data_IF_922261419316
#
_entry.id   IF_922261419316
#
_cell.length_a   1.000
_cell.length_b   1.000
_cell.length_c   1.000
_cell.angle_alpha   90.00
_cell.angle_beta   90.00
_cell.angle_gamma   90.00
#
_symmetry.space_group_name_H-M   'P 1'
#
loop_
_entity.id
_entity.type
_entity.pdbx_description
1 polymer ?
#
# COMPACT_ATOMS: atom_id res chain seq x y z
N UNK A 1 23.02 22.44 -17.04
CA UNK A 1 22.19 21.41 -17.68
C UNK A 1 22.24 21.54 -19.51
N UNK A 2 23.39 22.82 -20.08
CA UNK A 2 23.50 22.81 -21.55
C UNK A 2 24.44 22.62 -21.41
N UNK A 3 25.73 23.11 -20.53
CA UNK A 3 26.89 22.65 -20.66
C UNK A 3 27.01 20.70 -20.62
N UNK A 4 26.15 20.24 -19.73
CA UNK A 4 26.40 18.97 -19.31
C UNK A 4 26.07 17.99 -20.61
N UNK A 5 25.05 18.68 -21.16
CA UNK A 5 24.34 17.81 -22.58
C UNK A 5 25.37 18.33 -23.76
N UNK A 6 26.05 19.35 -23.93
CA UNK A 6 27.23 19.59 -24.60
C UNK A 6 28.53 19.01 -24.42
N UNK A 7 28.52 18.28 -22.75
CA UNK A 7 29.67 16.97 -22.72
C UNK A 7 29.16 15.60 -23.32
N UNK A 8 27.50 15.31 -22.86
CA UNK A 8 27.00 14.37 -23.59
C UNK A 8 26.81 13.93 -24.95
N UNK A 9 27.32 15.23 -25.83
CA UNK A 9 26.94 15.02 -27.29
C UNK A 9 27.96 15.05 -28.15
N UNK A 10 29.35 15.30 -27.28
CA UNK A 10 30.45 14.88 -27.90
C UNK A 10 31.30 13.71 -27.75
N UNK A 11 30.68 12.55 -26.61
CA UNK A 11 30.95 11.13 -26.46
C UNK A 11 29.95 10.54 -27.61
N UNK A 12 30.48 9.96 -28.10
CA UNK A 12 30.38 8.93 -29.11
C UNK A 12 29.18 7.84 -28.11
N UNK A 13 27.76 7.59 -28.74
CA UNK A 13 27.04 6.82 -27.58
C UNK A 13 27.69 5.60 -27.37
N UNK A 14 27.33 5.01 -25.85
CA UNK A 14 28.06 3.07 -26.30
C UNK A 14 27.55 2.45 -27.28
N UNK A 15 28.19 1.76 -27.92
CA UNK A 15 27.58 0.75 -28.95
C UNK A 15 27.06 -0.30 -28.07
N UNK A 16 25.46 -0.55 -28.00
CA UNK A 16 25.26 -1.40 -27.42
C UNK A 16 25.23 -2.68 -28.26
N UNK A 17 25.82 -3.15 -28.49
CA UNK A 17 25.48 -4.98 -28.20
C UNK A 17 24.61 -5.41 -28.32
N UNK A 18 23.87 -5.62 -29.44
CA UNK A 18 22.55 -6.81 -29.20
C UNK A 18 22.94 -7.93 -29.22
N UNK A 19 22.67 -8.44 -28.33
CA UNK A 19 22.59 -10.17 -27.74
C UNK A 19 22.16 -10.51 -28.97
N UNK A 20 22.77 -11.62 -29.45
CA UNK A 20 22.67 -12.47 -30.96
C UNK A 20 21.89 -13.39 -29.67
N UNK A 21 20.67 -13.70 -30.39
CA UNK A 21 20.14 -15.02 -29.77
C UNK A 21 21.05 -16.09 -29.55
N UNK A 22 20.93 -16.95 -28.79
CA UNK A 22 21.42 -17.99 -28.97
C UNK A 22 21.15 -19.04 -30.00
N UNK A 23 21.48 -19.40 -30.69
CA UNK A 23 21.32 -20.58 -31.50
C UNK A 23 21.60 -21.82 -30.98
N UNK A 24 20.47 -22.00 -30.89
CA UNK A 24 20.22 -23.59 -29.86
C UNK A 24 19.43 -24.18 -30.78
N UNK A 25 20.72 -25.70 -31.05
CA UNK A 25 19.55 -27.11 -31.69
C UNK A 25 18.68 -27.17 -30.53
N UNK A 26 17.41 -27.22 -31.37
CA UNK A 26 16.32 -27.52 -30.62
C UNK A 26 16.82 -29.01 -30.34
N UNK A 27 16.91 -29.67 -29.11
CA UNK A 27 16.57 -30.97 -29.03
C UNK A 27 15.14 -31.51 -28.94
N UNK A 28 14.59 -32.36 -30.10
CA UNK A 28 13.71 -32.73 -29.80
C UNK A 28 13.57 -33.93 -29.33
N UNK A 29 12.66 -33.85 -27.86
CA UNK A 29 13.13 -35.03 -27.26
C UNK A 29 11.56 -35.98 -27.91
N UNK A 30 12.17 -37.24 -28.26
CA UNK A 30 10.70 -37.71 -28.79
C UNK A 30 10.01 -38.82 -28.19
N UNK A 31 10.11 -38.16 -26.19
CA UNK A 31 8.99 -38.62 -25.47
C UNK A 31 8.26 -37.42 -25.31
N UNK A 32 6.65 -37.45 -26.08
CA UNK A 32 6.15 -36.38 -25.80
C UNK A 32 5.37 -37.27 -23.96
N UNK A 33 5.65 -35.93 -23.35
CA UNK A 33 5.11 -36.55 -21.75
C UNK A 33 3.70 -36.17 -22.00
N UNK A 34 2.91 -37.17 -21.45
CA UNK A 34 1.40 -37.11 -21.51
C UNK A 34 0.98 -35.66 -20.97
N UNK A 35 -0.26 -34.93 -21.70
CA UNK A 35 -0.44 -33.89 -21.30
C UNK A 35 -1.96 -34.10 -20.34
N UNK A 36 -1.75 -33.62 -19.46
CA UNK A 36 -2.88 -33.55 -18.37
C UNK A 36 -3.27 -32.15 -18.07
N UNK A 37 -4.63 -32.22 -17.33
CA UNK A 37 -5.55 -31.40 -17.57
C UNK A 37 -4.57 -29.94 -16.73
N UNK A 38 -4.11 -30.12 -16.02
CA UNK A 38 -2.93 -29.10 -15.83
C UNK A 38 -2.07 -28.45 -16.07
N UNK A 39 -2.08 -29.11 -17.49
CA UNK A 39 -0.83 -28.25 -18.63
C UNK A 39 -1.90 -27.21 -19.42
N UNK A 40 -3.44 -27.70 -19.87
CA UNK A 40 -3.84 -26.73 -20.75
C UNK A 40 -4.76 -25.50 -19.52
N UNK A 41 -4.60 -25.58 -18.83
CA UNK A 41 -4.95 -24.72 -17.44
C UNK A 41 -3.70 -23.41 -17.74
N UNK A 42 -2.39 -24.22 -17.51
CA UNK A 42 -1.35 -23.46 -17.45
C UNK A 42 -1.19 -23.10 -18.49
N UNK A 43 -1.14 -23.57 -19.57
CA UNK A 43 -0.68 -23.03 -20.70
C UNK A 43 -1.92 -21.70 -21.24
N UNK A 44 -3.17 -21.42 -20.75
CA UNK A 44 -4.06 -20.92 -21.01
C UNK A 44 -3.87 -19.29 -20.20
N UNK A 45 -3.17 -19.94 -18.67
CA UNK A 45 -2.40 -18.78 -17.93
C UNK A 45 -1.58 -18.18 -17.94
N UNK A 46 -0.71 -18.75 -18.11
CA UNK A 46 0.84 -18.63 -18.24
C UNK A 46 1.76 -18.28 -19.40
N UNK A 47 1.17 -18.83 -20.80
CA UNK A 47 1.78 -18.82 -21.67
C UNK A 47 1.43 -17.91 -22.76
N UNK A 48 1.91 -16.92 -23.41
CA UNK A 48 1.84 -15.76 -24.21
C UNK A 48 2.38 -16.42 -25.67
N UNK A 49 1.76 -15.88 -26.57
CA UNK A 49 2.35 -15.82 -27.70
C UNK A 49 3.48 -14.79 -27.81
N UNK A 50 4.77 -15.02 -28.73
CA UNK A 50 5.66 -13.73 -29.22
C UNK A 50 5.12 -13.16 -30.27
N UNK A 51 5.48 -11.98 -30.60
CA UNK A 51 5.63 -11.51 -32.25
C UNK A 51 6.48 -12.82 -33.31
N UNK A 52 7.43 -13.39 -32.52
CA UNK A 52 8.20 -14.53 -33.44
C UNK A 52 7.36 -15.78 -33.57
N UNK A 53 6.84 -16.38 -34.84
CA UNK A 53 6.38 -17.58 -34.91
C UNK A 53 7.08 -18.54 -33.81
N UNK A 54 6.10 -19.88 -33.15
CA UNK A 54 6.50 -21.24 -32.83
C UNK A 54 7.32 -20.51 -31.32
N UNK A 55 7.32 -18.91 -30.68
CA UNK A 55 8.08 -18.82 -29.71
C UNK A 55 7.06 -18.43 -28.95
N UNK A 56 7.01 -18.37 -27.29
CA UNK A 56 6.46 -17.70 -26.31
C UNK A 56 6.68 -17.42 -25.09
N UNK A 57 6.18 -16.84 -24.74
CA UNK A 57 6.37 -15.89 -23.16
C UNK A 57 5.99 -17.27 -22.18
N UNK A 58 6.43 -17.34 -21.03
CA UNK A 58 5.91 -18.44 -20.14
C UNK A 58 6.59 -17.37 -18.62
N UNK A 59 5.21 -17.02 -17.98
CA UNK A 59 5.10 -16.18 -16.78
C UNK A 59 5.18 -17.74 -15.73
N UNK A 60 6.26 -16.96 -14.61
CA UNK A 60 5.58 -17.80 -13.31
C UNK A 60 5.53 -16.39 -12.15
N UNK A 61 4.28 -16.70 -12.19
CA UNK A 61 3.31 -15.86 -11.07
C UNK A 61 4.48 -16.25 -9.92
N UNK A 62 4.48 -15.08 -8.99
CA UNK A 62 4.66 -15.21 -7.51
C UNK A 62 3.93 -14.76 -7.09
N UNK A 63 3.79 -15.13 -5.99
CA UNK A 63 2.44 -14.24 -4.73
C UNK A 63 3.28 -13.09 -4.02
N UNK A 64 3.31 -12.08 -4.46
CA UNK A 64 3.66 -10.71 -3.91
C UNK A 64 4.92 -10.38 -4.58
N UNK A 65 5.55 -11.07 -5.17
CA UNK A 65 7.03 -11.46 -5.80
C UNK A 65 7.85 -12.39 -4.43
N UNK A 66 8.02 -12.48 -3.98
CA UNK A 66 8.06 -13.69 -3.34
C UNK A 66 8.62 -14.95 -3.97
N UNK A 67 9.91 -15.49 -3.79
CA UNK A 67 10.71 -16.56 -3.77
C UNK A 67 11.51 -16.90 -3.38
N UNK A 68 11.44 -18.26 -2.82
CA UNK A 68 12.48 -18.67 -1.76
C UNK A 68 13.79 -18.90 -2.42
N UNK A 69 15.33 -18.52 -2.14
CA UNK A 69 16.36 -18.92 -2.83
C UNK A 69 16.74 -20.06 -3.23
N UNK A 70 16.19 -21.18 -2.72
CA UNK A 70 16.18 -22.73 -3.07
C UNK A 70 16.13 -22.62 -4.32
N UNK A 71 14.21 -22.15 -4.58
CA UNK A 71 13.51 -22.02 -6.01
C UNK A 71 14.29 -21.37 -6.94
N UNK A 72 15.18 -20.35 -6.17
CA UNK A 72 15.37 -19.39 -7.53
C UNK A 72 16.63 -19.81 -8.08
N UNK A 73 17.27 -20.69 -6.97
CA UNK A 73 18.54 -21.29 -7.27
C UNK A 73 18.17 -22.51 -8.60
N UNK A 74 17.55 -23.43 -8.19
CA UNK A 74 16.79 -24.28 -9.12
C UNK A 74 16.18 -23.62 -10.58
N UNK A 75 15.60 -22.51 -10.51
CA UNK A 75 15.00 -21.57 -11.67
C UNK A 75 15.65 -21.41 -12.50
N UNK A 76 17.19 -20.76 -11.92
CA UNK A 76 18.27 -20.39 -12.61
C UNK A 76 18.57 -21.64 -13.36
N UNK A 77 19.04 -22.84 -12.95
CA UNK A 77 19.07 -23.74 -13.71
C UNK A 77 18.13 -24.43 -15.11
N UNK A 78 17.07 -23.93 -14.92
CA UNK A 78 16.00 -24.00 -15.71
C UNK A 78 16.29 -23.27 -16.34
N UNK A 79 16.60 -21.62 -16.60
CA UNK A 79 16.40 -20.20 -17.79
C UNK A 79 17.72 -20.82 -18.71
N UNK A 80 18.80 -21.53 -18.11
CA UNK A 80 19.98 -21.78 -18.80
C UNK A 80 19.65 -22.85 -19.75
N UNK A 81 18.84 -23.73 -19.71
CA UNK A 81 18.36 -24.77 -20.54
C UNK A 81 17.72 -24.14 -21.52
N UNK A 82 16.48 -23.42 -20.82
CA UNK A 82 15.25 -23.16 -22.11
C UNK A 82 15.22 -21.56 -22.00
N UNK A 83 14.46 -20.61 -23.31
CA UNK A 83 15.08 -19.48 -23.84
C UNK A 83 16.13 -19.24 -23.81
N UNK A 84 16.77 -17.90 -23.20
CA UNK A 84 17.86 -16.76 -24.07
C UNK A 84 18.90 -17.05 -22.96
N UNK A 85 18.74 -17.90 -21.67
CA UNK A 85 19.23 -17.91 -20.52
C UNK A 85 19.13 -16.96 -19.68
N UNK A 86 17.97 -15.82 -19.69
CA UNK A 86 17.66 -14.47 -19.30
C UNK A 86 16.17 -15.02 -18.45
N UNK A 87 15.71 -14.32 -17.20
CA UNK A 87 14.99 -14.02 -16.78
C UNK A 87 14.40 -12.53 -16.59
N UNK A 88 13.28 -12.06 -16.43
CA UNK A 88 12.80 -10.78 -16.46
C UNK A 88 11.59 -10.56 -15.33
N UNK A 89 11.88 -9.27 -14.32
CA UNK A 89 11.09 -9.27 -13.54
C UNK A 89 10.09 -8.53 -14.03
N UNK A 90 8.71 -8.81 -13.78
CA UNK A 90 7.83 -7.66 -14.15
C UNK A 90 7.38 -6.78 -13.52
N UNK A 91 6.74 -5.72 -13.74
CA UNK A 91 6.26 -4.50 -12.87
C UNK A 91 4.97 -5.12 -12.24
N UNK A 92 4.32 -6.62 -12.63
CA UNK A 92 3.63 -6.83 -11.76
C UNK A 92 3.94 -8.01 -10.54
N UNK A 93 5.80 -7.80 -9.92
CA UNK A 93 6.24 -8.26 -9.34
C UNK A 93 6.74 -9.93 -9.99
N UNK A 94 5.97 -10.05 -10.42
CA UNK A 94 6.46 -11.59 -11.27
C UNK A 94 7.41 -12.18 -12.32
N UNK A 95 8.22 -13.10 -12.55
CA UNK A 95 9.00 -13.44 -13.37
C UNK A 95 8.46 -14.09 -14.82
N UNK A 96 9.36 -13.44 -15.86
CA UNK A 96 8.76 -14.27 -17.23
C UNK A 96 10.27 -15.00 -17.84
N UNK A 97 10.03 -16.13 -18.26
CA UNK A 97 10.75 -16.42 -19.43
C UNK A 97 10.56 -16.31 -21.16
N UNK A 98 11.50 -16.28 -21.86
CA UNK A 98 10.86 -15.90 -22.99
C UNK A 98 12.15 -16.85 -23.87
N UNK A 99 11.86 -16.64 -25.30
CA UNK A 99 12.22 -17.79 -26.47
C UNK A 99 11.88 -19.32 -26.32
N UNK A 100 10.78 -19.31 -25.49
CA UNK A 100 10.79 -20.64 -25.41
C UNK A 100 9.72 -21.57 -26.64
N UNK A 101 10.28 -22.22 -27.42
CA UNK A 101 9.93 -22.71 -28.47
C UNK A 101 8.68 -23.75 -28.06
N UNK A 102 7.65 -23.96 -29.09
CA UNK A 102 6.41 -24.71 -28.75
C UNK A 102 6.74 -25.92 -28.69
N UNK A 103 7.98 -26.35 -28.83
CA UNK A 103 8.03 -27.90 -28.36
C UNK A 103 8.79 -28.40 -27.34
N UNK A 104 9.17 -27.12 -26.37
CA UNK A 104 9.42 -26.97 -25.24
C UNK A 104 8.72 -26.95 -23.92
N UNK A 105 7.62 -26.49 -24.44
CA UNK A 105 6.18 -26.14 -23.53
C UNK A 105 6.10 -27.13 -22.49
N UNK A 106 5.46 -28.56 -22.97
CA UNK A 106 5.87 -29.42 -22.17
C UNK A 106 6.55 -29.86 -21.11
N UNK A 107 8.01 -29.95 -21.65
CA UNK A 107 8.93 -30.30 -20.80
C UNK A 107 8.84 -29.58 -19.75
N UNK A 108 9.02 -28.03 -20.07
CA UNK A 108 9.14 -27.28 -19.28
C UNK A 108 8.12 -27.10 -18.51
N UNK A 109 6.92 -26.97 -18.73
CA UNK A 109 5.62 -27.06 -17.65
C UNK A 109 5.67 -28.50 -16.54
N UNK A 110 6.19 -29.14 -17.09
CA UNK A 110 6.96 -30.52 -15.76
C UNK A 110 7.93 -30.31 -15.13
N UNK A 111 8.71 -29.52 -15.82
CA UNK A 111 9.96 -28.83 -15.03
C UNK A 111 9.19 -27.99 -13.76
N UNK A 112 8.70 -26.70 -14.21
CA UNK A 112 8.56 -25.89 -13.37
C UNK A 112 7.37 -26.43 -12.05
N UNK A 113 6.34 -27.82 -12.49
CA UNK A 113 5.94 -27.99 -11.78
C UNK A 113 5.97 -28.59 -10.60
N UNK A 114 7.38 -29.64 -10.73
CA UNK A 114 8.13 -30.04 -9.87
C UNK A 114 8.80 -29.17 -9.27
N UNK A 115 9.29 -28.00 -9.35
CA UNK A 115 9.70 -26.40 -8.45
C UNK A 115 8.09 -25.95 -7.86
N UNK A 116 6.95 -26.60 -8.26
CA UNK A 116 5.79 -26.02 -7.81
C UNK A 116 5.86 -24.39 -7.83
N UNK A 117 6.06 -24.19 -9.40
CA UNK A 117 6.33 -22.71 -9.77
C UNK A 117 5.77 -22.77 -11.03
N UNK A 118 4.32 -23.80 -11.43
CA UNK A 118 3.52 -24.04 -12.83
C UNK A 118 2.11 -23.37 -12.07
N UNK A 119 2.31 -22.92 -11.36
CA UNK A 119 0.83 -22.13 -10.35
C UNK A 119 0.13 -21.33 -11.49
N UNK A 120 -1.04 -21.97 -12.22
CA UNK A 120 -1.90 -21.12 -12.94
C UNK A 120 -2.80 -20.28 -12.03
N UNK A 121 -1.99 -19.41 -11.14
CA UNK A 121 -3.10 -18.16 -10.28
C UNK A 121 -4.26 -17.41 -11.20
N UNK A 122 -5.04 -17.19 -10.46
CA UNK A 122 -6.08 -16.22 -11.20
C UNK A 122 -5.77 -14.82 -11.38
N UNK A 123 -6.01 -14.25 -12.34
CA UNK A 123 -5.33 -12.84 -13.16
C UNK A 123 -5.49 -12.09 -11.65
N UNK A 124 -6.74 -11.75 -10.89
CA UNK A 124 -6.46 -10.77 -10.39
C UNK A 124 -5.43 -11.48 -8.51
N UNK A 125 -5.49 -12.43 -8.44
CA UNK A 125 -4.28 -12.81 -7.30
C UNK A 125 -2.88 -12.29 -8.11
N UNK A 126 -2.55 -12.48 -9.18
CA UNK A 126 -1.37 -12.15 -9.97
C UNK A 126 -1.21 -10.69 -10.38
N UNK A 127 -2.28 -10.21 -10.10
CA UNK A 127 -1.81 -8.54 -10.53
C UNK A 127 -2.43 -8.23 -9.17
N UNK A 128 -2.09 -8.65 -7.90
CA UNK A 128 -1.86 -7.65 -6.89
C UNK A 128 -0.40 -7.43 -6.82
N UNK A 129 0.15 -6.09 -6.31
CA UNK A 129 1.36 -5.29 -6.52
C UNK A 129 1.37 -4.56 -5.00
N UNK A 130 2.30 -4.73 -4.27
CA UNK A 130 2.22 -4.50 -2.86
C UNK A 130 3.73 -4.27 -2.82
N UNK A 131 3.94 -2.78 -1.94
CA UNK A 131 5.48 -2.32 -1.79
C UNK A 131 5.63 -2.82 -0.27
N UNK A 132 6.69 -3.25 0.43
CA UNK A 132 7.26 -3.39 1.26
C UNK A 132 6.69 -3.25 2.65
N UNK A 133 5.82 -1.54 2.52
CA UNK A 133 5.17 -1.15 3.59
C UNK A 133 6.16 -1.01 5.19
N UNK A 134 5.58 -0.77 6.00
CA UNK A 134 6.05 -0.79 7.38
C UNK A 134 7.48 -1.89 7.42
N UNK A 135 7.29 -2.88 6.74
CA UNK A 135 8.00 -4.04 7.43
C UNK A 135 9.98 -3.60 7.12
N UNK A 136 9.73 -3.16 6.14
CA UNK A 136 11.17 -2.62 6.01
C UNK A 136 11.67 -1.28 5.83
N UNK A 137 10.50 -0.54 5.22
CA UNK A 137 10.51 1.03 4.91
C UNK A 137 10.49 1.65 6.04
N UNK A 138 11.37 2.94 6.41
CA UNK A 138 10.80 3.52 7.76
C UNK A 138 10.05 4.67 7.00
N UNK A 139 9.64 5.06 6.00
CA UNK A 139 8.53 5.92 5.85
C UNK A 139 7.22 5.46 5.47
N UNK A 140 6.92 3.77 5.55
CA UNK A 140 6.16 3.12 5.55
C UNK A 140 4.66 3.50 6.94
N UNK A 141 3.88 3.50 6.90
CA UNK A 141 2.86 3.65 7.70
C UNK A 141 2.41 2.42 8.41
N UNK A 142 1.73 1.45 7.05
CA UNK A 142 1.29 -0.11 7.32
C UNK A 142 1.90 -0.68 6.31
N UNK A 143 1.63 -2.19 6.93
CA UNK A 143 2.25 -3.38 6.57
C UNK A 143 1.29 -4.37 5.01
N UNK A 144 1.53 -3.12 4.11
CA UNK A 144 0.74 -3.38 3.07
C UNK A 144 1.12 -4.75 2.31
N UNK A 145 1.89 -5.26 2.46
CA UNK A 145 2.14 -7.10 2.05
C UNK A 145 0.91 -7.73 2.96
N UNK A 146 1.05 -7.81 4.23
CA UNK A 146 0.31 -8.35 5.32
C UNK A 146 -1.29 -7.88 4.42
N UNK A 147 -1.59 -6.57 4.37
CA UNK A 147 -2.75 -6.34 3.95
C UNK A 147 -3.47 -7.40 2.80
N UNK A 148 -2.28 -7.48 1.78
CA UNK A 148 -2.07 -7.95 0.73
C UNK A 148 -2.98 -9.20 0.75
N UNK A 149 -1.80 -10.47 1.85
CA UNK A 149 -2.40 -11.71 2.28
C UNK A 149 -3.51 -11.89 2.39
N UNK A 150 -4.07 -10.73 3.41
CA UNK A 150 -5.42 -10.89 4.14
C UNK A 150 -6.47 -10.39 2.83
N UNK A 151 -6.07 -9.81 1.83
CA UNK A 151 -7.12 -9.67 1.08
C UNK A 151 -7.14 -10.70 0.13
N UNK A 152 -6.11 -11.21 -0.21
CA UNK A 152 -5.80 -12.72 -1.42
C UNK A 152 -6.73 -13.91 -0.37
N UNK A 153 -6.35 -14.36 0.61
CA UNK A 153 -6.92 -15.34 1.94
C UNK A 153 -8.43 -15.33 1.29
N UNK A 154 -9.22 -13.64 1.99
CA UNK A 154 -10.32 -13.36 1.95
C UNK A 154 -11.06 -13.69 0.72
N UNK A 155 -10.43 -13.37 -0.65
CA UNK A 155 -11.33 -13.14 -1.82
C UNK A 155 -11.05 -15.01 -2.14
N UNK A 156 -10.08 -15.76 -2.07
CA UNK A 156 -9.86 -17.36 -2.31
C UNK A 156 -10.87 -17.98 -1.48
N UNK A 157 -11.31 -17.44 -0.50
CA UNK A 157 -12.07 -18.25 0.56
C UNK A 157 -13.57 -18.14 0.40
N UNK A 158 -13.76 -17.07 -0.72
CA UNK A 158 -15.31 -16.11 -0.91
C UNK A 158 -15.66 -16.62 -1.92
N UNK A 159 -15.89 -17.92 -1.99
CA UNK A 159 -17.03 -18.26 -3.17
C UNK A 159 -17.25 -17.38 -4.31
N UNK A 160 -15.95 -16.57 -4.78
CA UNK A 160 -15.98 -15.70 -5.88
C UNK A 160 -15.76 -16.65 -6.93
N UNK A 161 -16.02 -16.23 -8.28
CA UNK A 161 -15.81 -17.03 -9.78
C UNK A 161 -13.79 -15.90 -9.92
N UNK A 162 -13.43 -16.31 -9.43
CA UNK A 162 -11.91 -15.22 -9.99
C UNK A 162 -11.32 -14.80 -11.15
N UNK A 163 -11.66 -15.93 -12.21
CA UNK A 163 -11.79 -15.85 -13.62
C UNK A 163 -12.76 -14.57 -13.86
N UNK A 164 -13.79 -14.16 -13.51
CA UNK A 164 -14.34 -12.82 -13.67
C UNK A 164 -14.03 -11.50 -13.45
N UNK A 165 -12.54 -11.62 -12.95
CA UNK A 165 -11.72 -10.35 -12.23
C UNK A 165 -10.37 -10.24 -13.41
N UNK A 166 -10.47 -11.32 -13.83
CA UNK A 166 -9.15 -11.27 -15.08
C UNK A 166 -8.55 -9.81 -15.33
N UNK A 167 -9.13 -9.20 -15.71
CA UNK A 167 -8.66 -7.57 -15.83
C UNK A 167 -8.80 -6.48 -14.50
N UNK A 168 -8.76 -6.90 -13.90
CA UNK A 168 -8.64 -5.92 -12.20
C UNK A 168 -7.51 -5.99 -12.00
N UNK A 169 -6.52 -5.21 -11.99
CA UNK A 169 -5.34 -4.92 -10.95
C UNK A 169 -5.57 -3.98 -9.59
N UNK A 170 -4.97 -4.42 -8.78
CA UNK A 170 -5.04 -4.12 -6.89
C UNK A 170 -3.36 -3.58 -6.50
N UNK A 171 -3.40 -2.62 -6.36
CA UNK A 171 -2.20 -2.04 -5.90
C UNK A 171 -2.13 -1.43 -4.59
N UNK A 172 -1.34 -2.05 -3.93
CA UNK A 172 -1.20 -1.56 -2.61
C UNK A 172 -0.01 -1.27 -1.68
N UNK A 173 -0.03 0.40 -2.10
CA UNK A 173 0.97 0.97 -0.78
C UNK A 173 1.09 0.93 0.52
N UNK A 174 2.27 0.77 1.16
CA UNK A 174 2.07 1.53 2.47
C UNK A 174 2.05 2.79 3.66
N UNK A 175 2.11 3.24 2.53
CA UNK A 175 1.88 5.25 2.30
C UNK A 175 1.77 5.33 1.16
N UNK A 176 1.27 7.14 1.05
CA UNK A 176 1.16 8.11 -0.05
C UNK A 176 2.22 7.57 -1.20
N UNK A 177 3.07 7.64 -0.78
CA UNK A 177 4.29 7.83 -1.85
C UNK A 177 4.36 6.66 -3.21
N UNK A 178 3.18 5.84 -3.29
CA UNK A 178 2.79 5.54 -4.33
C UNK A 178 3.77 4.34 -4.96
N UNK A 179 4.52 3.86 -4.01
CA UNK A 179 5.58 2.78 -4.26
C UNK A 179 5.49 1.49 -5.68
N UNK A 180 3.80 0.90 -4.92
CA UNK A 180 3.09 -0.05 -6.08
C UNK A 180 2.03 1.00 -6.73
N UNK A 181 2.70 1.84 -7.22
CA UNK A 181 1.41 2.92 -7.99
C UNK A 181 0.29 2.37 -8.00
N UNK A 182 -0.36 2.80 -6.60
CA UNK A 182 -2.01 2.72 -6.40
C UNK A 182 -2.01 3.82 -7.02
N UNK A 183 -2.05 4.77 -7.89
CA UNK A 183 -3.17 5.72 -8.48
C UNK A 183 -3.31 5.04 -9.58
N UNK A 184 -2.80 4.22 -10.16
CA UNK A 184 -2.86 4.03 -11.72
C UNK A 184 -3.63 2.19 -12.01
N UNK A 185 -3.54 1.96 -10.57
CA UNK A 185 -4.67 0.79 -9.99
C UNK A 185 -5.97 0.77 -10.02
N UNK A 186 -6.38 -0.50 -11.18
CA UNK A 186 -7.91 -0.60 -11.14
C UNK A 186 -8.73 0.05 -9.87
N UNK A 187 -8.28 -0.99 -8.52
CA UNK A 187 -8.04 -0.14 -7.31
C UNK A 187 -6.68 -0.17 -6.81
N UNK A 188 -6.74 0.53 -6.01
CA UNK A 188 -5.50 1.21 -5.59
C UNK A 188 -5.81 1.43 -3.85
N UNK A 189 -4.86 1.30 -2.89
CA UNK A 189 -4.91 1.14 -1.49
C UNK A 189 -3.81 1.88 -1.12
N UNK A 190 -3.70 2.77 -0.02
CA UNK A 190 -2.51 3.17 0.74
C UNK A 190 -2.67 3.62 1.88
N UNK A 191 -1.40 3.05 2.57
CA UNK A 191 -1.51 3.31 4.27
C UNK A 191 -1.99 4.30 4.72
N UNK A 192 -2.85 4.54 5.88
CA UNK A 192 -2.70 5.86 6.92
C UNK A 192 -2.87 5.52 8.00
N UNK A 193 -2.83 6.52 9.26
CA UNK A 193 -3.08 6.43 10.74
C UNK A 193 -4.48 7.24 10.96
N UNK A 194 -4.97 6.79 11.64
CA UNK A 194 -5.78 7.99 12.58
C UNK A 194 -6.18 7.09 14.24
N UNK A 195 -6.20 8.27 14.64
CA UNK A 195 -6.62 8.27 16.11
C UNK A 195 -7.80 7.43 16.20
N UNK A 196 -7.78 7.10 17.36
CA UNK A 196 -9.62 6.38 17.86
C UNK A 196 -9.22 7.01 18.97
N UNK A 197 -9.87 7.55 19.93
CA UNK A 197 -9.56 7.74 21.07
C UNK A 197 -8.13 8.16 21.20
N UNK A 198 -7.39 7.76 22.30
CA UNK A 198 -5.99 7.73 22.61
C UNK A 198 -4.66 6.49 22.15
N UNK A 199 -5.21 6.23 21.02
CA UNK A 199 -5.07 5.25 20.22
C UNK A 199 -4.54 5.04 18.48
N UNK A 200 -3.83 4.59 18.17
CA UNK A 200 -3.59 5.06 16.54
C UNK A 200 -4.25 3.66 16.06
N UNK A 201 -4.79 3.80 15.10
CA UNK A 201 -5.18 2.89 14.48
C UNK A 201 -5.11 2.53 12.59
N UNK A 202 -4.37 1.10 12.22
CA UNK A 202 -4.00 1.52 11.05
C UNK A 202 -5.41 1.30 10.38
N UNK A 203 -5.76 2.57 9.59
CA UNK A 203 -6.08 2.13 7.82
C UNK A 203 -5.40 2.57 6.56
N UNK A 204 -6.57 2.34 5.69
CA UNK A 204 -6.40 2.20 4.24
C UNK A 204 -7.03 3.51 3.30
N UNK A 205 -6.38 4.54 3.12
CA UNK A 205 -7.54 5.24 1.85
C UNK A 205 -7.55 3.92 0.52
N UNK A 206 -8.67 4.15 -0.20
CA UNK A 206 -9.51 2.98 -1.24
C UNK A 206 -9.57 4.33 -2.36
N UNK A 207 -8.85 3.90 -3.42
CA UNK A 207 -8.99 4.39 -4.70
C UNK A 207 -9.56 3.61 -5.68
N UNK A 208 -10.03 3.92 -6.82
CA UNK A 208 -10.78 3.13 -7.82
C UNK A 208 -10.98 3.82 -9.30
N UNK A 209 -10.77 3.42 -9.99
CA UNK A 209 -10.94 3.77 -11.46
C UNK A 209 -9.68 4.23 -12.27
N UNK A 210 -8.34 3.34 -11.77
CA UNK A 210 -6.97 4.05 -12.40
C UNK A 210 -6.92 3.37 -13.70
N UNK A 211 -6.30 3.66 -14.39
CA UNK A 211 -6.24 3.37 -15.73
C UNK A 211 -4.98 3.36 -16.79
N UNK A 212 -3.83 2.79 -17.42
CA UNK A 212 -3.41 3.10 -18.08
C UNK A 212 -3.89 2.54 -19.54
N UNK A 213 -4.14 3.29 -20.25
CA UNK A 213 -5.02 3.33 -22.24
C UNK A 213 -4.50 4.01 -22.60
N UNK A 214 -3.11 4.16 -23.26
CA UNK A 214 -3.28 5.35 -24.13
C UNK A 214 -4.04 6.42 -24.18
N UNK A 215 -4.80 7.13 -24.85
CA UNK A 215 -5.75 8.40 -24.88
C UNK A 215 -6.02 8.33 -23.32
N UNK A 216 -6.69 7.26 -22.92
CA UNK A 216 -7.84 7.49 -21.85
C UNK A 216 -6.91 6.82 -20.42
N UNK A 217 -6.17 7.47 -20.64
CA UNK A 217 -4.72 7.15 -19.09
C UNK A 217 -5.81 7.72 -17.78
N UNK A 218 -5.82 7.50 -16.52
CA UNK A 218 -6.48 8.23 -15.81
C UNK A 218 -5.77 7.61 -14.36
N UNK A 219 -6.08 8.35 -13.32
CA UNK A 219 -5.70 8.13 -12.29
C UNK A 219 -7.23 7.74 -11.09
N UNK A 220 -6.87 6.80 -10.68
CA UNK A 220 -7.74 6.18 -9.14
C UNK A 220 -8.00 7.35 -8.16
N UNK A 221 -9.25 7.39 -8.14
CA UNK A 221 -10.09 8.01 -7.41
C UNK A 221 -10.80 7.68 -6.29
N UNK A 222 -9.81 8.66 -4.74
CA UNK A 222 -10.97 8.35 -3.68
C UNK A 222 -10.28 8.64 -2.53
N UNK A 223 -10.81 8.77 -1.03
CA UNK A 223 -10.44 10.13 0.12
C UNK A 223 -10.78 9.22 0.95
N UNK A 224 -11.48 7.74 0.89
CA UNK A 224 -12.28 7.13 1.99
C UNK A 224 -11.49 6.79 2.72
N UNK A 225 -11.72 6.60 3.64
CA UNK A 225 -10.23 5.87 5.14
C UNK A 225 -11.23 4.61 5.78
N UNK A 226 -10.65 3.12 5.18
CA UNK A 226 -11.09 1.85 5.75
C UNK A 226 -9.99 1.63 6.99
N UNK A 227 -10.66 1.26 8.46
CA UNK A 227 -9.52 0.43 8.94
C UNK A 227 -9.14 -0.57 8.30
N UNK A 228 -7.71 -0.67 8.48
CA UNK A 228 -6.87 -2.32 7.97
C UNK A 228 -7.51 -3.13 8.25
N UNK A 229 -8.12 -3.33 9.47
CA UNK A 229 -8.52 -5.35 9.65
C UNK A 229 -9.86 -5.17 8.64
N UNK A 230 -11.00 -3.94 8.23
CA UNK A 230 -12.07 -4.30 7.30
C UNK A 230 -11.56 -4.30 5.72
N UNK A 231 -10.45 -3.87 5.29
CA UNK A 231 -10.41 -3.86 4.26
C UNK A 231 -10.83 -4.81 3.03
N UNK A 232 -10.17 -6.56 3.57
CA UNK A 232 -10.33 -7.61 2.77
C UNK A 232 -11.99 -8.27 2.98
N UNK A 233 -12.52 -7.76 3.81
CA UNK A 233 -14.39 -7.71 3.45
C UNK A 233 -14.96 -6.83 3.16
N UNK A 234 -14.49 -5.80 2.50
CA UNK A 234 -14.86 -4.95 1.62
C UNK A 234 -14.70 -5.02 0.21
N UNK A 235 -13.38 -5.81 0.61
CA UNK A 235 -12.83 -5.80 -1.03
C UNK A 235 -13.80 -7.28 -1.70
N UNK A 236 -14.21 -8.19 -1.08
CA UNK A 236 -15.36 -9.18 -1.06
C UNK A 236 -16.59 -8.61 -1.34
N UNK A 237 -16.64 -7.83 -0.76
CA UNK A 237 -18.16 -7.26 -1.02
C UNK A 237 -18.10 -6.42 -2.07
N UNK A 238 -17.79 -5.74 -2.51
CA UNK A 238 -16.92 -4.99 -3.95
C UNK A 238 -17.09 -6.17 -4.92
N UNK A 239 -16.20 -6.73 -4.77
CA UNK A 239 -15.96 -7.90 -5.93
C UNK A 239 -17.34 -8.81 -6.26
N UNK A 240 -18.03 -9.05 -5.36
CA UNK A 240 -19.49 -10.20 -5.20
C UNK A 240 -20.49 -9.06 -6.02
N UNK A 241 -20.30 -7.97 -5.50
CA UNK A 241 -21.48 -6.88 -6.00
C UNK A 241 -21.06 -6.78 -7.90
N UNK A 242 -19.86 -6.42 -8.41
CA UNK A 242 -19.45 -6.84 -9.43
C UNK A 242 -19.88 -8.13 -10.00
N UNK A 243 -19.18 -9.43 -9.96
CA UNK A 243 -20.07 -10.98 -10.16
C UNK A 243 -21.46 -10.62 -10.62
N UNK A 244 -21.98 -10.17 -9.40
CA UNK A 244 -23.87 -10.47 -9.47
C UNK A 244 -24.44 -8.98 -10.37
N UNK A 245 -23.47 -8.16 -11.23
CA UNK A 245 -23.89 -7.46 -11.63
C UNK A 245 -23.49 -7.93 -13.22
N UNK A 246 -23.99 -8.75 -14.12
CA UNK A 246 -23.98 -9.08 -15.41
C UNK A 246 -24.58 -8.17 -16.61
N UNK A 247 -25.07 -7.00 -16.52
CA UNK A 247 -25.17 -6.33 -17.11
C UNK A 247 -24.38 -5.34 -17.50
N UNK A 248 -22.93 -5.75 -16.54
CA UNK A 248 -22.12 -4.35 -17.05
C UNK A 248 -20.91 -5.43 -17.93
N UNK A 249 -20.90 -5.17 -19.26
CA UNK A 249 -19.61 -5.45 -19.78
C UNK A 249 -18.17 -6.07 -19.53
N UNK A 250 -17.57 -5.17 -18.40
CA UNK A 250 -16.83 -4.76 -17.52
C UNK A 250 -16.64 -4.34 -16.47
N UNK A 251 -15.68 -4.31 -15.57
CA UNK A 251 -15.17 -3.53 -14.53
C UNK A 251 -15.29 -1.59 -14.80
N UNK A 252 -14.84 -1.12 -15.77
CA UNK A 252 -14.70 -0.20 -16.13
C UNK A 252 -16.53 0.72 -16.12
N UNK A 253 -17.15 -0.13 -16.70
CA UNK A 253 -18.82 0.18 -17.18
C UNK A 253 -19.65 0.20 -15.85
N UNK A 254 -19.32 -1.36 -14.72
CA UNK A 254 -19.51 -0.84 -13.54
C UNK A 254 -19.35 -0.14 -12.70
N UNK A 255 -17.61 0.07 -12.72
CA UNK A 255 -17.74 0.92 -11.76
C UNK A 255 -18.20 2.27 -11.67
N UNK A 256 -18.39 2.93 -13.04
CA UNK A 256 -18.88 3.88 -13.74
C UNK A 256 -20.43 4.06 -13.30
N UNK A 257 -21.32 3.22 -13.15
CA UNK A 257 -22.69 2.97 -13.35
C UNK A 257 -23.12 2.95 -11.90
N UNK A 258 -22.59 2.17 -11.18
CA UNK A 258 -22.93 1.75 -9.63
C UNK A 258 -21.50 1.62 -8.81
N UNK A 259 -20.71 1.21 -8.84
CA UNK A 259 -19.43 0.69 -8.24
C UNK A 259 -18.91 1.93 -7.29
N UNK A 260 -19.01 3.00 -8.00
CA UNK A 260 -18.79 4.50 -7.36
C UNK A 260 -19.65 4.77 -6.12
N UNK A 261 -20.77 4.66 -6.17
CA UNK A 261 -21.44 4.33 -5.39
C UNK A 261 -22.26 3.41 -4.69
N UNK A 262 -21.49 1.94 -4.60
CA UNK A 262 -21.29 0.98 -3.55
C UNK A 262 -20.09 1.08 -3.09
N UNK A 263 -19.56 1.84 -3.25
CA UNK A 263 -18.22 1.85 -2.61
C UNK A 263 -18.34 2.55 -1.28
N UNK A 264 -18.78 4.39 -1.93
CA UNK A 264 -19.21 4.87 -1.04
C UNK A 264 -20.19 4.29 0.38
N UNK A 265 -21.19 3.43 -0.02
CA UNK A 265 -22.09 2.59 0.74
C UNK A 265 -21.42 1.78 1.68
N UNK A 266 -20.15 0.87 1.50
CA UNK A 266 -19.63 -0.40 1.83
C UNK A 266 -18.68 0.94 2.56
N UNK A 267 -17.74 1.90 2.04
CA UNK A 267 -17.06 2.33 3.20
C UNK A 267 -17.74 2.95 4.86
N UNK A 268 -19.11 3.07 4.43
CA UNK A 268 -20.29 3.92 5.56
C UNK A 268 -19.82 2.60 6.31
N UNK A 269 -20.54 1.22 5.50
CA UNK A 269 -20.54 0.18 6.51
C UNK A 269 -19.17 -0.57 7.30
N UNK A 270 -18.17 -0.18 6.60
CA UNK A 270 -16.62 -0.72 7.23
C UNK A 270 -16.07 0.32 7.95
N UNK A 271 -16.20 1.20 8.13
CA UNK A 271 -15.58 2.54 8.68
C UNK A 271 -15.58 2.29 9.97
N UNK A 272 -16.21 1.70 10.72
CA UNK A 272 -16.19 1.86 12.42
C UNK A 272 -14.93 0.89 13.05
N UNK A 273 -14.46 1.73 13.77
CA UNK A 273 -13.62 0.83 14.50
C UNK A 273 -14.43 0.56 15.89
N UNK A 274 -14.29 -0.29 16.75
CA UNK A 274 -14.90 -0.74 18.05
C UNK A 274 -13.70 -0.27 19.50
N UNK A 275 -14.07 0.39 20.00
CA UNK A 275 -13.02 0.49 21.41
C UNK A 275 -12.26 -0.56 21.51
N UNK A 276 -10.97 -0.02 21.64
CA UNK A 276 -9.91 -1.11 21.95
C UNK A 276 -10.09 -2.27 22.82
N UNK A 277 -10.83 -1.85 24.04
CA UNK A 277 -11.25 -3.54 25.08
C UNK A 277 -12.63 -4.17 24.36
N UNK A 278 -13.39 -3.92 23.29
CA UNK A 278 -14.13 -4.71 22.40
C UNK A 278 -13.50 -5.58 21.76
N UNK A 279 -12.42 -5.06 20.80
CA UNK A 279 -11.87 -5.53 19.82
C UNK A 279 -10.52 -5.51 19.28
N UNK A 280 -9.26 -6.16 20.17
CA UNK A 280 -7.80 -5.22 20.23
C UNK A 280 -7.18 -5.20 18.51
N UNK A 281 -8.02 -6.37 17.49
CA UNK A 281 -7.27 -6.88 16.56
C UNK A 281 -7.56 -5.58 15.95
N UNK A 282 -8.29 -4.69 15.94
CA UNK A 282 -8.32 -3.57 15.14
C UNK A 282 -7.22 -2.12 14.93
N UNK A 283 -6.30 -2.49 16.43
CA UNK A 283 -5.05 -1.66 16.36
C UNK A 283 -3.52 -2.63 16.45
N UNK A 284 -4.09 -3.88 15.63
CA UNK A 284 -2.39 -4.39 14.92
C UNK A 284 -2.88 -4.15 13.45
N UNK A 285 -1.53 -3.81 12.98
CA UNK A 285 -1.94 -4.02 11.24
C UNK A 285 -1.89 -5.30 11.06
N UNK A 286 -1.68 -5.59 9.57
CA UNK A 286 -2.17 -7.15 9.42
C UNK A 286 -0.33 -7.91 8.92
N UNK A 287 -0.40 -8.73 10.00
CA UNK A 287 0.98 -9.43 10.10
C UNK A 287 1.80 -8.49 11.03
N UNK A 288 1.31 -8.11 11.87
CA UNK A 288 1.97 -7.18 13.12
C UNK A 288 2.04 -7.89 14.63
N UNK A 289 2.87 -8.36 14.96
CA UNK A 289 3.04 -8.81 16.39
C UNK A 289 3.04 -7.72 17.45
N UNK A 290 3.16 -6.75 17.21
CA UNK A 290 2.52 -5.38 18.10
C UNK A 290 1.89 -4.41 17.42
N UNK A 291 1.25 -3.70 19.05
CA UNK A 291 0.22 -2.95 18.49
C UNK A 291 0.88 -1.69 17.15
N UNK A 292 -0.17 -1.06 16.45
CA UNK A 292 0.07 -0.42 15.58
C UNK A 292 0.85 1.02 16.16
N UNK A 293 1.70 1.42 15.77
CA UNK A 293 2.34 2.50 16.20
C UNK A 293 3.24 3.12 15.21
N UNK A 294 3.89 4.51 14.74
CA UNK A 294 4.55 5.44 14.62
C UNK A 294 5.80 5.26 14.65
N UNK A 295 6.25 5.20 16.20
CA UNK A 295 7.35 5.27 16.88
C UNK A 295 8.33 4.67 16.14
N UNK A 296 9.42 5.69 16.01
CA UNK A 296 10.76 5.15 15.41
C UNK A 296 10.67 5.28 13.81
N UNK A 297 9.91 5.64 13.38
CA UNK A 297 9.77 5.44 11.69
C UNK A 297 10.82 6.65 11.48
N UNK A 298 11.58 6.74 10.44
CA UNK A 298 12.48 7.67 10.13
C UNK A 298 11.74 8.89 9.42
N UNK A 299 12.22 10.48 9.79
CA UNK A 299 12.21 11.56 8.96
C UNK A 299 12.83 11.35 7.26
N UNK A 300 11.91 11.40 6.46
CA UNK A 300 12.49 11.29 5.21
C UNK A 300 11.74 12.11 3.72
N UNK A 301 12.40 12.75 2.80
CA UNK A 301 11.66 13.17 1.87
C UNK A 301 10.06 12.87 1.56
N UNK A 302 9.54 12.12 2.06
CA UNK A 302 8.47 12.05 1.68
C UNK A 302 7.45 12.05 2.64
N UNK A 303 7.11 12.33 3.75
CA UNK A 303 6.66 12.11 5.31
C UNK A 303 4.96 12.30 4.48
N UNK A 304 4.66 12.54 3.49
CA UNK A 304 3.09 12.80 3.23
C UNK A 304 2.06 12.30 4.22
N UNK A 305 2.01 10.99 4.51
CA UNK A 305 1.18 10.47 5.70
C UNK A 305 1.55 10.99 6.97
N UNK A 306 2.37 11.28 7.35
CA UNK A 306 2.64 12.45 8.83
C UNK A 306 2.21 13.26 8.76
N UNK A 307 2.06 14.18 7.46
CA UNK A 307 1.48 15.07 7.06
C UNK A 307 0.18 15.29 7.24
N UNK A 308 -0.33 13.92 6.67
CA UNK A 308 -2.22 13.70 6.92
C UNK A 308 -2.30 13.60 8.58
N UNK A 309 -1.87 12.87 9.01
CA UNK A 309 -2.08 12.42 10.30
C UNK A 309 -1.80 13.70 11.37
N UNK A 310 -1.16 15.00 11.29
CA UNK A 310 -0.97 15.88 11.87
C UNK A 310 -1.77 17.22 11.70
N UNK A 311 -2.42 16.97 10.16
CA UNK A 311 -3.57 18.12 9.92
C UNK A 311 -4.82 17.47 9.93
N UNK A 312 -5.26 16.30 10.22
CA UNK A 312 -6.29 15.67 11.08
C UNK A 312 -6.26 15.93 12.41
N UNK A 313 -5.17 16.63 13.21
CA UNK A 313 -5.06 16.25 14.90
C UNK A 313 -5.63 17.79 14.86
N UNK A 314 -4.81 18.82 13.66
CA UNK A 314 -4.91 19.91 13.79
C UNK A 314 -6.03 20.66 13.68
N UNK A 315 -6.81 20.24 12.49
CA UNK A 315 -8.40 20.65 12.29
C UNK A 315 -8.79 20.28 13.77
N UNK A 316 -9.03 18.90 14.38
CA UNK A 316 -9.80 19.04 15.09
C UNK A 316 -9.41 19.21 16.19
N UNK A 317 -8.63 19.85 17.05
CA UNK A 317 -8.32 20.65 17.33
C UNK A 317 -9.08 22.10 17.22
N UNK A 318 -8.90 22.88 16.19
CA UNK A 318 -9.51 23.82 15.69
C UNK A 318 -10.89 23.95 15.71
N UNK A 319 -11.59 22.56 15.53
CA UNK A 319 -12.79 22.33 15.70
C UNK A 319 -13.34 22.54 17.32
N UNK A 320 -12.35 21.69 18.08
CA UNK A 320 -12.74 21.71 19.16
C UNK A 320 -12.59 23.05 20.09
N UNK A 321 -11.98 24.15 19.68
CA UNK A 321 -12.31 25.46 20.18
C UNK A 321 -13.17 25.92 20.18
N UNK A 322 -13.50 25.82 18.22
CA UNK A 322 -15.22 26.29 18.23
C UNK A 322 -16.30 25.56 18.81
N UNK A 323 -16.45 24.52 19.02
CA UNK A 323 -17.06 24.10 19.83
C UNK A 323 -16.81 23.84 21.89
N UNK A 324 -15.96 24.96 21.94
CA UNK A 324 -15.76 24.73 23.58
C UNK A 324 -15.33 23.84 24.34
N UNK A 325 -14.75 22.81 23.79
CA UNK A 325 -14.01 21.35 23.79
C UNK A 325 -12.36 21.78 23.86
N UNK A 326 -11.80 22.51 25.24
CA UNK A 326 -11.02 23.43 25.51
C UNK A 326 -9.92 22.04 25.74
N UNK A 327 -10.10 21.03 26.49
CA UNK A 327 -9.60 19.87 27.03
C UNK A 327 -8.75 19.44 25.91
N UNK A 328 -9.67 18.69 25.27
CA UNK A 328 -9.74 17.80 23.59
C UNK A 328 -8.57 19.33 22.49
N UNK A 329 -9.16 20.08 22.80
CA UNK A 329 -8.26 21.57 21.95
C UNK A 329 -6.76 21.30 21.94
N UNK A 330 -6.24 21.09 23.57
CA UNK A 330 -5.17 21.38 24.25
C UNK A 330 -4.27 19.87 23.91
N UNK A 331 -5.30 18.94 24.44
CA UNK A 331 -4.47 17.46 23.78
C UNK A 331 -4.33 17.32 22.65
N UNK A 332 -5.15 17.81 22.14
CA UNK A 332 -4.77 17.32 19.71
C UNK A 332 -3.86 18.41 19.59
N UNK A 333 -3.90 19.43 19.79
CA UNK A 333 -2.54 20.28 19.66
C UNK A 333 -0.86 20.00 20.31
N UNK A 334 -0.89 19.12 21.47
CA UNK A 334 0.08 18.87 21.82
C UNK A 334 0.43 17.63 21.53
N UNK A 335 -0.18 16.43 20.69
CA UNK A 335 -0.22 15.62 20.21
C UNK A 335 0.36 15.61 18.90
N UNK A 336 -0.34 16.17 18.14
CA UNK A 336 -0.29 16.23 16.67
C UNK A 336 0.93 16.40 16.03
N UNK A 337 2.00 17.04 17.02
CA UNK A 337 3.40 17.38 16.61
C UNK A 337 4.60 16.48 16.89
N UNK A 338 4.08 15.60 18.09
CA UNK A 338 5.00 14.46 18.37
C UNK A 338 5.15 13.74 17.44
N UNK A 339 4.88 13.39 16.79
CA UNK A 339 5.79 12.17 15.56
C UNK A 339 6.82 12.88 14.40
N UNK A 340 6.91 14.09 14.73
CA UNK A 340 7.65 14.97 14.35
C UNK A 340 9.11 14.88 14.85
N UNK A 341 8.84 14.38 16.08
CA UNK A 341 9.86 13.96 17.24
C UNK A 341 10.53 12.70 17.39
N UNK A 342 9.81 12.00 16.29
CA UNK A 342 9.95 10.17 16.19
C UNK A 342 9.14 9.74 17.13
N UNK A 343 8.23 10.88 18.59
CA UNK A 343 7.53 10.33 19.63
C UNK A 343 5.95 9.55 19.54
N UNK A 344 5.41 8.69 19.95
CA UNK A 344 4.04 8.51 20.02
C UNK A 344 3.57 8.43 21.52
N UNK A 345 2.55 9.36 22.22
CA UNK A 345 1.96 9.27 23.41
C UNK A 345 1.43 8.02 23.27
N UNK A 346 1.30 7.08 24.50
CA UNK A 346 0.74 6.05 24.70
C UNK A 346 -1.05 6.18 25.36
N UNK A 347 -0.73 7.86 26.16
CA UNK A 347 -2.19 8.76 26.91
C UNK A 347 -2.12 9.95 26.49
N UNK A 348 -3.23 10.80 26.63
CA UNK A 348 -3.40 11.99 26.52
C UNK A 348 -2.39 12.40 27.82
N UNK A 349 -1.89 11.76 29.23
CA UNK A 349 -1.26 12.71 30.16
C UNK A 349 0.30 12.37 29.33
N UNK A 350 1.12 11.49 28.86
CA UNK A 350 2.07 11.50 28.32
C UNK A 350 1.99 12.10 27.21
N UNK A 351 1.22 12.64 26.39
CA UNK A 351 1.45 13.51 25.22
C UNK A 351 2.08 14.82 25.63
N UNK A 352 1.00 15.26 27.11
CA UNK A 352 1.52 16.62 27.22
C UNK A 352 2.56 16.90 27.91
N UNK A 353 3.37 15.70 28.56
CA UNK A 353 4.71 15.74 28.88
C UNK A 353 5.63 15.77 28.02
N UNK A 354 5.56 14.79 26.74
CA UNK A 354 6.39 14.96 26.09
C UNK A 354 6.40 16.23 25.18
N UNK A 355 5.13 17.08 24.83
CA UNK A 355 5.18 18.27 24.60
C UNK A 355 5.58 19.00 25.21
N UNK A 356 5.93 19.37 26.60
CA UNK A 356 6.69 20.03 27.48
C UNK A 356 8.35 19.95 26.90
N UNK A 357 8.33 18.80 27.25
CA UNK A 357 9.87 18.24 26.65
C UNK A 357 10.62 18.83 25.58
N UNK A 358 9.54 18.17 24.40
CA UNK A 358 10.00 18.40 23.33
C UNK A 358 9.69 19.74 22.36
N UNK A 359 9.05 20.80 22.59
CA UNK A 359 8.50 21.82 22.25
C UNK A 359 8.58 23.05 23.08
N UNK A 360 7.96 23.17 23.91
CA UNK A 360 8.72 24.01 25.48
C UNK A 360 9.73 24.15 26.03
N UNK A 361 10.67 22.95 26.49
CA UNK A 361 11.55 22.66 27.17
C UNK A 361 12.77 23.11 26.27
N UNK A 362 12.55 23.19 24.46
CA UNK A 362 13.24 23.40 23.62
C UNK A 362 13.58 25.07 22.82
N UNK A 363 12.07 25.46 23.51
CA UNK A 363 12.23 26.72 23.05
C UNK A 363 11.21 27.07 21.39
N UNK A 364 10.72 26.10 21.09
CA UNK A 364 9.81 25.78 19.88
C UNK A 364 8.50 26.70 20.27
N UNK A 365 8.01 25.90 21.54
CA UNK A 365 6.64 26.89 22.08
C UNK A 365 7.27 27.46 23.02
N UNK A 366 6.65 28.74 23.48
CA UNK A 366 6.33 29.47 24.33
C UNK A 366 6.81 29.19 25.92
N UNK A 367 7.57 29.29 27.13
CA UNK A 367 7.48 29.03 28.04
C UNK A 367 6.23 29.31 28.77
N UNK A 368 5.17 30.56 28.50
CA UNK A 368 3.90 31.36 28.92
C UNK A 368 2.72 29.89 28.82
N UNK A 369 2.94 28.87 27.79
CA UNK A 369 1.76 27.79 27.49
C UNK A 369 1.99 26.60 28.74
N UNK A 370 2.94 27.10 29.56
CA UNK A 370 3.49 26.08 30.39
C UNK A 370 2.46 25.44 31.40
N UNK A 371 2.23 26.60 32.09
CA UNK A 371 0.93 26.50 33.29
C UNK A 371 -0.33 25.65 32.24
N UNK A 372 -0.67 26.43 31.39
CA UNK A 372 -1.59 25.56 30.66
C UNK A 372 -1.52 23.85 30.19
N UNK A 373 -0.44 23.72 30.08
CA UNK A 373 -0.07 22.21 29.71
C UNK A 373 -0.15 20.86 31.11
N UNK A 374 0.32 22.06 32.10
CA UNK A 374 0.63 21.47 33.33
C UNK A 374 -0.98 21.42 34.06
N UNK A 375 -2.34 22.10 33.41
CA UNK A 375 -3.66 21.96 33.94
C UNK A 375 -4.48 21.36 33.43
N UNK A 376 -3.72 20.95 32.01
CA UNK A 376 -4.70 20.27 31.34
C UNK A 376 -4.16 18.64 31.58
N UNK A 377 -2.59 18.45 31.58
CA UNK A 377 -2.08 17.29 32.50
C UNK A 377 -3.10 16.46 33.60
N UNK A 378 -3.27 17.53 34.64
CA UNK A 378 -3.75 17.03 35.86
C UNK A 378 -5.45 17.31 35.95
N UNK A 379 -6.09 17.43 34.60
CA UNK A 379 -7.46 17.37 34.04
C UNK A 379 -7.58 16.39 32.77
N UNK A 380 -6.95 15.77 32.38
CA UNK A 380 -7.18 14.60 31.29
C UNK A 380 -8.37 13.11 31.94
N UNK A 381 -8.29 13.01 33.13
CA UNK A 381 -9.25 12.38 33.86
C UNK A 381 -11.28 13.08 33.67
N UNK A 382 -10.57 14.38 33.55
CA UNK A 382 -11.86 15.25 33.84
C UNK A 382 -13.06 15.14 32.70
N UNK A 383 -14.23 15.60 32.80
CA UNK A 383 -15.16 15.93 31.68
C UNK A 383 -14.66 17.60 31.08
N UNK A 384 -15.00 17.83 30.01
CA UNK A 384 -15.08 19.16 29.04
C UNK A 384 -15.73 20.26 29.89
N UNK A 385 -16.68 19.86 30.59
CA UNK A 385 -17.17 21.00 31.38
C UNK A 385 -16.64 21.04 32.63
N UNK A 386 -16.02 20.22 33.19
CA UNK A 386 -14.73 20.35 34.22
C UNK A 386 -13.72 21.30 34.33
N UNK A 387 -13.09 21.32 33.31
CA UNK A 387 -12.18 22.17 32.62
C UNK A 387 -12.08 23.00 32.77
N UNK A 388 -11.26 23.91 33.42
CA UNK A 388 -11.41 25.43 33.39
C UNK A 388 -10.22 26.19 32.96
N UNK A 389 -10.19 26.71 31.32
CA UNK A 389 -8.75 27.47 31.15
C UNK A 389 -9.80 28.87 30.16
N UNK A 390 -8.40 29.48 30.28
CA UNK A 390 -8.86 30.27 29.15
C UNK A 390 -9.01 30.31 27.63
N UNK A 391 -10.46 30.36 26.71
CA UNK A 391 -10.64 30.40 25.67
C UNK A 391 -9.48 30.45 24.55
N UNK A 392 -8.96 32.27 24.92
CA UNK A 392 -7.72 32.55 24.33
C UNK A 392 -6.58 32.47 24.35
N UNK A 393 -5.95 31.83 25.21
CA UNK A 393 -4.96 30.92 25.76
C UNK A 393 -4.90 29.61 24.73
N UNK A 394 -5.84 28.58 25.07
CA UNK A 394 -6.21 27.93 24.16
C UNK A 394 -6.18 27.81 23.11
N UNK A 395 -6.58 28.84 22.16
CA UNK A 395 -7.04 29.43 20.59
C UNK A 395 -5.34 29.67 20.33
N UNK A 396 -5.07 30.50 21.40
CA UNK A 396 -3.61 30.83 20.90
C UNK A 396 -2.16 29.61 20.87
N UNK A 397 -2.58 29.02 21.95
CA UNK A 397 -1.78 27.33 21.97
C UNK A 397 -1.81 26.70 20.57
N UNK A 398 -3.18 26.90 19.64
CA UNK A 398 -3.35 26.08 18.69
C UNK A 398 -2.97 26.36 17.79
N UNK A 399 -3.19 28.14 17.22
CA UNK A 399 -2.60 28.66 16.41
C UNK A 399 -0.82 28.69 16.06
N UNK A 400 -0.42 28.83 17.58
CA UNK A 400 1.13 28.51 17.68
C UNK A 400 1.47 27.16 16.85
N UNK A 401 0.81 25.89 17.48
CA UNK A 401 1.30 24.80 16.96
C UNK A 401 0.99 24.54 15.47
N UNK A 402 -0.32 25.30 14.64
CA UNK A 402 -0.33 25.09 13.01
C UNK A 402 0.92 26.34 12.82
N UNK A 403 1.43 26.95 13.13
CA UNK A 403 2.47 27.98 13.13
C UNK A 403 3.68 27.50 12.87
N UNK A 404 4.01 26.51 13.96
CA UNK A 404 5.08 24.99 13.80
C UNK A 404 5.06 24.41 12.55
N UNK A 405 3.75 23.71 12.42
CA UNK A 405 3.50 22.75 11.41
C UNK A 405 3.75 23.34 9.73
N UNK A 406 3.00 24.73 9.60
CA UNK A 406 3.30 25.39 8.50
C UNK A 406 4.89 25.58 8.31
N UNK A 407 5.38 26.00 9.06
CA UNK A 407 6.65 26.25 8.58
C UNK A 407 8.05 25.47 8.73
N UNK A 408 7.23 24.26 9.05
CA UNK A 408 7.64 23.24 8.76
C UNK A 408 8.93 22.84 7.64
N UNK A 409 9.65 22.29 7.03
CA UNK A 409 10.63 21.16 5.62
C UNK A 409 9.65 20.45 5.68
N UNK A 410 9.72 19.84 4.88
CA UNK A 410 9.50 18.24 4.69
C UNK A 410 10.21 17.30 5.22
N UNK A 411 11.45 17.54 5.42
CA UNK A 411 11.89 16.43 6.48
C UNK A 411 11.30 16.68 7.76
N UNK A 412 10.41 17.33 8.20
CA UNK A 412 10.09 17.00 9.23
C UNK A 412 11.03 18.32 10.65
N UNK A 413 11.36 18.90 9.85
CA UNK A 413 12.30 20.32 10.86
C UNK A 413 11.79 21.31 11.15
N UNK A 414 11.65 21.94 12.32
CA UNK A 414 11.14 23.02 12.50
C UNK A 414 12.65 24.02 12.17
#
# INVERSE_FOLDING_TARGET
>A
YEDELSKLNREEPPTVQLRTLPQREHTITESKPTLDEGFFIWHEKNVEPQKQEGYYLVHIPLILGDITADKLEKLADVVEIYGEGMMRATQGQNLVIRWIHENELTILYQTLKNLDLANPLASIIRNIVACTGASTCRLGICLSRGLARAIINEISDAELDLDKFNDINIHISGCPNSCSRHPIGHIGLFGAARHIGNRLVPHYVIQLGGKLAGSETRLAQGKEFIPARNVPAFMTDFLRAFQESPQHPDYEAFLEMQGRKLAEQLVTKYKHVPPFEKDKNYYFDWDAESLFSLAGRGTGECSAGVFDLINIDLASAHESVKEGKLLSATILSARSLLVTQGQEARDSAEALILFSRYFIDTGLVDESFRALIENTQHSVSKSEEDFIADIGEVSALVEVVQNLYDNMDQSLRF
#
